data_IF_402724720300
#
_entry.id   IF_402724720300
#
_cell.length_a   1.000
_cell.length_b   1.000
_cell.length_c   1.000
_cell.angle_alpha   90.00
_cell.angle_beta   90.00
_cell.angle_gamma   90.00
#
_symmetry.space_group_name_H-M   'P 1'
#
loop_
_entity.id
_entity.type
_entity.pdbx_description
1 polymer ?
#
# COMPACT_ATOMS: atom_id res chain seq x y z
N UNK A 1 -48.25 16.79 36.67
CA UNK A 1 -47.11 16.55 35.95
C UNK A 1 -45.81 17.16 36.33
N UNK A 2 -44.89 16.01 36.89
CA UNK A 2 -43.34 16.52 36.80
C UNK A 2 -42.56 15.67 35.81
N UNK A 3 -41.50 16.44 35.06
CA UNK A 3 -41.01 16.33 33.61
C UNK A 3 -40.00 15.29 34.35
N UNK A 4 -39.78 14.49 33.63
CA UNK A 4 -38.71 13.81 33.90
C UNK A 4 -37.24 13.98 32.65
N UNK A 5 -36.41 14.56 33.54
CA UNK A 5 -35.15 14.80 32.61
C UNK A 5 -34.38 13.56 32.79
N UNK A 6 -34.28 12.75 31.20
CA UNK A 6 -33.62 12.01 30.99
C UNK A 6 -32.12 12.38 30.77
N UNK A 7 -31.31 12.63 31.47
CA UNK A 7 -30.21 12.53 31.41
C UNK A 7 -29.65 11.49 30.47
N UNK A 8 -29.41 11.39 29.26
CA UNK A 8 -29.07 10.40 28.71
C UNK A 8 -27.20 10.32 28.71
N UNK A 9 -27.01 9.43 29.64
CA UNK A 9 -25.79 8.87 30.25
C UNK A 9 -24.67 8.44 29.33
N UNK A 10 -23.44 9.08 29.21
CA UNK A 10 -22.74 8.92 28.34
C UNK A 10 -22.18 7.70 28.72
N UNK A 11 -22.35 6.48 28.13
CA UNK A 11 -21.52 4.94 28.28
C UNK A 11 -20.12 4.98 28.28
N UNK A 12 -19.17 5.07 28.95
CA UNK A 12 -17.69 4.96 28.88
C UNK A 12 -16.90 3.79 28.99
N UNK A 13 -16.70 3.29 28.10
CA UNK A 13 -16.12 1.67 28.03
C UNK A 13 -14.47 1.62 27.93
N UNK A 14 -13.64 1.02 28.99
CA UNK A 14 -12.46 0.87 28.79
C UNK A 14 -12.21 -0.22 28.48
N UNK A 15 -11.51 -0.73 27.41
CA UNK A 15 -10.84 -1.99 27.27
C UNK A 15 -9.46 -2.07 27.00
N UNK A 16 -8.90 -2.87 27.65
CA UNK A 16 -7.48 -3.09 27.89
C UNK A 16 -7.02 -4.24 26.83
N UNK A 17 -6.59 -3.49 25.51
CA UNK A 17 -5.61 -4.47 24.58
C UNK A 17 -5.12 -5.44 25.05
N UNK A 18 -4.10 -5.24 26.22
CA UNK A 18 -3.11 -5.98 26.24
C UNK A 18 -3.29 -7.01 27.96
N UNK A 19 -4.58 -7.25 27.90
CA UNK A 19 -5.13 -7.92 29.23
C UNK A 19 -6.08 -8.32 29.03
N UNK A 20 -7.62 -7.63 28.02
CA UNK A 20 -8.17 -8.71 27.83
C UNK A 20 -8.04 -9.00 27.05
N UNK A 21 -8.99 -10.33 26.70
CA UNK A 21 -8.95 -11.35 26.24
C UNK A 21 -10.63 -10.85 25.08
N UNK A 22 -10.20 -11.17 24.05
CA UNK A 22 -11.50 -10.81 22.75
C UNK A 22 -12.75 -10.78 23.39
N UNK A 23 -13.29 -12.34 23.67
CA UNK A 23 -14.57 -12.57 24.34
C UNK A 23 -14.85 -11.36 25.89
N UNK A 24 -14.09 -11.38 26.66
CA UNK A 24 -14.17 -9.79 27.99
C UNK A 24 -13.90 -9.01 27.18
N UNK A 25 -13.86 -8.19 26.03
CA UNK A 25 -13.83 -7.18 25.16
C UNK A 25 -15.45 -7.41 24.79
N UNK A 26 -15.68 -7.87 24.03
CA UNK A 26 -17.23 -8.15 23.99
C UNK A 26 -18.45 -8.10 24.93
N UNK A 27 -17.52 -9.08 25.60
CA UNK A 27 -18.95 -9.53 27.21
C UNK A 27 -18.76 -7.69 27.64
N UNK A 28 -17.81 -7.34 28.02
CA UNK A 28 -18.08 -5.39 28.13
C UNK A 28 -18.90 -4.70 27.25
N UNK A 29 -18.66 -4.89 26.07
CA UNK A 29 -19.47 -3.98 25.26
C UNK A 29 -20.95 -4.44 25.24
N UNK A 30 -21.38 -5.64 25.45
CA UNK A 30 -22.78 -6.21 25.44
C UNK A 30 -23.50 -5.77 26.68
N UNK A 31 -22.82 -5.68 28.03
CA UNK A 31 -23.26 -5.66 29.02
C UNK A 31 -23.27 -4.08 29.18
N UNK A 32 -22.47 -3.65 28.77
CA UNK A 32 -22.90 -1.93 28.58
C UNK A 32 -24.05 -1.36 27.97
N UNK A 33 -24.69 -1.95 26.98
CA UNK A 33 -25.45 -1.79 26.03
C UNK A 33 -27.00 -2.54 26.27
N UNK A 34 -26.52 -3.33 27.30
CA UNK A 34 -28.22 -4.33 27.60
C UNK A 34 -28.14 -5.37 26.45
N UNK A 35 -26.94 -5.93 25.35
CA UNK A 35 -27.37 -6.51 24.44
C UNK A 35 -27.27 -8.13 24.71
N UNK A 36 -28.21 -8.99 24.76
CA UNK A 36 -27.98 -10.29 24.67
C UNK A 36 -26.55 -10.76 24.22
N UNK A 37 -26.23 -11.90 24.64
CA UNK A 37 -25.45 -12.24 24.21
C UNK A 37 -25.31 -13.64 22.75
N UNK A 38 -25.15 -12.96 21.89
CA UNK A 38 -25.16 -13.55 21.02
C UNK A 38 -24.09 -14.53 20.77
N UNK A 39 -24.10 -15.50 21.19
CA UNK A 39 -22.81 -16.80 20.63
C UNK A 39 -23.20 -16.72 18.79
N UNK A 40 -22.13 -16.43 18.42
CA UNK A 40 -22.61 -16.56 16.35
C UNK A 40 -22.62 -17.93 15.96
N UNK A 41 -23.20 -18.58 16.67
CA UNK A 41 -23.39 -20.30 15.68
C UNK A 41 -23.69 -19.77 14.51
N UNK A 42 -24.48 -18.96 14.28
CA UNK A 42 -25.61 -18.08 12.76
C UNK A 42 -24.64 -17.55 12.27
N UNK A 43 -23.87 -17.29 12.25
CA UNK A 43 -21.94 -16.31 11.51
C UNK A 43 -21.90 -17.12 10.75
N UNK A 44 -22.59 -17.10 9.34
CA UNK A 44 -21.88 -17.38 8.24
C UNK A 44 -20.22 -17.42 8.40
N UNK A 45 -19.96 -18.38 8.00
CA UNK A 45 -18.12 -18.91 8.19
C UNK A 45 -17.11 -18.06 7.62
N UNK A 46 -16.39 -16.85 7.65
CA UNK A 46 -16.15 -16.15 6.68
C UNK A 46 -15.65 -16.74 5.45
N UNK A 47 -16.35 -16.42 4.28
CA UNK A 47 -15.68 -17.29 2.96
C UNK A 47 -14.17 -17.12 3.22
N UNK A 48 -13.74 -18.56 2.60
CA UNK A 48 -12.36 -19.06 3.11
C UNK A 48 -11.51 -17.89 2.21
N UNK A 49 -10.88 -16.96 3.31
CA UNK A 49 -10.07 -15.82 1.67
C UNK A 49 -9.49 -16.33 1.36
N UNK A 50 -9.52 -16.07 0.35
CA UNK A 50 -8.71 -16.57 -1.32
C UNK A 50 -7.32 -16.58 -1.04
N UNK A 51 -6.51 -17.12 -1.31
CA UNK A 51 -4.96 -17.26 -0.55
C UNK A 51 -4.66 -15.83 -1.30
N UNK A 52 -3.87 -15.26 -0.42
CA UNK A 52 -3.29 -13.57 -0.88
C UNK A 52 -2.19 -13.87 -2.03
N UNK A 53 -2.21 -13.52 -3.30
CA UNK A 53 -1.35 -13.45 -4.10
C UNK A 53 -0.08 -13.55 -3.74
N UNK A 54 0.72 -14.34 -3.69
CA UNK A 54 2.49 -13.99 -3.71
C UNK A 54 3.21 -13.74 -4.60
N UNK A 55 4.17 -12.53 -4.66
CA UNK A 55 5.46 -12.65 -5.33
C UNK A 55 5.49 -13.63 -6.15
N UNK A 56 5.52 -14.70 -5.63
CA UNK A 56 6.37 -15.80 -6.70
C UNK A 56 5.20 -16.29 -7.58
N UNK A 57 3.95 -15.84 -7.42
CA UNK A 57 2.81 -15.66 -8.53
C UNK A 57 2.97 -15.19 -9.80
N UNK A 58 4.11 -13.93 -10.11
CA UNK A 58 4.48 -12.99 -10.91
C UNK A 58 5.10 -13.46 -11.59
N UNK A 59 5.23 -13.49 -12.84
CA UNK A 59 5.81 -13.56 -14.00
C UNK A 59 7.37 -13.62 -14.18
N UNK A 60 8.02 -14.42 -14.22
CA UNK A 60 9.87 -13.86 -14.40
C UNK A 60 10.31 -14.15 -16.13
N UNK A 61 9.38 -14.30 -16.48
CA UNK A 61 9.53 -13.97 -18.47
C UNK A 61 9.73 -12.48 -18.60
N UNK A 62 10.37 -12.21 -19.42
CA UNK A 62 10.39 -10.81 -19.90
C UNK A 62 9.49 -10.18 -20.65
N UNK A 63 9.11 -9.10 -19.96
CA UNK A 63 7.83 -8.64 -20.55
C UNK A 63 8.10 -7.06 -21.57
N UNK A 64 9.86 -6.88 -20.93
CA UNK A 64 10.48 -5.54 -21.65
C UNK A 64 11.42 -5.29 -21.52
N UNK A 65 12.55 -4.92 -22.48
CA UNK A 65 13.56 -4.18 -21.99
C UNK A 65 14.51 -4.96 -20.35
N UNK A 66 14.52 -6.18 -20.56
CA UNK A 66 15.49 -6.51 -19.52
C UNK A 66 14.26 -7.39 -18.14
N UNK A 67 13.27 -6.61 -18.18
CA UNK A 67 12.26 -6.61 -17.19
C UNK A 67 11.34 -7.75 -16.77
N UNK A 68 11.47 -8.16 -15.62
CA UNK A 68 9.83 -9.38 -15.19
C UNK A 68 8.99 -8.48 -14.49
N UNK A 69 8.13 -9.54 -14.13
CA UNK A 69 7.00 -9.00 -13.29
C UNK A 69 7.80 -9.22 -11.90
N UNK A 70 8.46 -10.03 -11.47
CA UNK A 70 9.38 -10.39 -10.32
C UNK A 70 10.11 -9.23 -10.12
N UNK A 71 10.84 -8.49 -10.87
CA UNK A 71 11.80 -7.51 -11.13
C UNK A 71 11.36 -6.19 -10.69
N UNK A 72 9.84 -5.65 -11.60
CA UNK A 72 9.37 -4.75 -11.36
C UNK A 72 8.94 -4.70 -9.59
N UNK A 73 7.84 -5.92 -9.15
CA UNK A 73 8.10 -5.84 -7.90
C UNK A 73 9.15 -5.53 -6.79
N UNK A 74 10.26 -6.37 -7.00
CA UNK A 74 11.26 -6.39 -6.09
C UNK A 74 11.60 -5.07 -6.05
N UNK A 75 11.52 -3.76 -7.21
CA UNK A 75 11.49 -2.63 -7.27
C UNK A 75 10.98 -1.72 -6.48
N UNK A 76 9.44 -2.31 -6.30
CA UNK A 76 8.41 -1.62 -5.69
C UNK A 76 8.81 -1.57 -4.49
N UNK A 77 8.92 -2.91 -4.10
CA UNK A 77 9.46 -3.26 -2.36
C UNK A 77 10.39 -2.47 -1.88
N UNK A 78 11.88 -1.93 -2.89
CA UNK A 78 12.74 -1.79 -2.15
C UNK A 78 13.00 -0.02 -2.62
N UNK A 79 11.73 0.23 -3.07
CA UNK A 79 11.44 2.37 -2.98
C UNK A 79 11.18 2.67 -1.54
N UNK A 80 11.63 3.52 -1.15
CA UNK A 80 10.71 4.43 -0.86
C UNK A 80 9.48 4.56 -0.44
N UNK A 81 8.14 5.08 0.40
CA UNK A 81 7.16 5.10 0.28
C UNK A 81 6.61 5.94 -0.59
N UNK A 82 7.15 7.28 -0.36
CA UNK A 82 7.13 8.36 -1.24
C UNK A 82 7.22 7.85 -2.98
N UNK A 83 8.33 7.38 -3.06
CA UNK A 83 8.79 7.24 -4.51
C UNK A 83 8.04 6.42 -5.19
N UNK A 84 7.57 4.46 -4.41
CA UNK A 84 6.78 4.14 -4.41
C UNK A 84 5.42 4.62 -5.13
N UNK A 85 4.50 5.90 -4.16
CA UNK A 85 3.63 6.59 -4.52
C UNK A 85 3.61 7.37 -5.82
N UNK A 86 4.46 8.00 -6.17
CA UNK A 86 4.93 8.58 -7.31
C UNK A 86 5.11 7.62 -8.74
N UNK A 87 5.64 6.11 -8.51
CA UNK A 87 5.70 5.62 -9.55
C UNK A 87 4.36 4.78 -9.73
N UNK A 88 3.52 4.43 -8.70
CA UNK A 88 1.92 4.32 -8.99
C UNK A 88 1.16 5.21 -9.89
N UNK A 89 1.77 6.68 -9.00
CA UNK A 89 0.55 7.48 -9.89
C UNK A 89 1.38 7.61 -11.55
N UNK A 90 2.31 7.64 -11.96
CA UNK A 90 2.73 7.24 -13.30
C UNK A 90 1.77 6.00 -13.88
N UNK A 91 1.90 4.86 -13.14
CA UNK A 91 1.84 4.01 -13.98
C UNK A 91 -0.21 3.67 -14.34
N UNK A 92 -0.88 4.33 -13.04
CA UNK A 92 -1.95 4.71 -12.79
C UNK A 92 -2.80 6.30 -14.10
N UNK A 93 -1.39 6.54 -14.87
CA UNK A 93 -1.58 7.10 -15.75
C UNK A 93 -0.98 6.63 -16.90
N UNK A 94 -1.28 5.64 -16.98
CA UNK A 94 -0.86 4.78 -18.45
C UNK A 94 0.94 4.83 -18.49
N UNK A 95 1.54 5.58 -17.57
CA UNK A 95 2.47 4.98 -17.76
C UNK A 95 3.66 6.47 -18.64
N UNK A 96 2.59 7.08 -18.55
CA UNK A 96 3.46 8.79 -19.41
C UNK A 96 2.15 10.03 -18.64
N UNK A 97 3.50 10.71 -17.64
CA UNK A 97 2.63 11.83 -17.11
C UNK A 97 3.59 12.90 -16.96
N UNK A 98 3.06 14.30 -17.05
CA UNK A 98 3.74 15.44 -17.20
C UNK A 98 3.96 15.60 -15.05
N UNK A 99 5.45 16.25 -14.92
CA UNK A 99 5.66 16.71 -13.60
C UNK A 99 4.73 17.37 -12.71
N UNK A 100 3.99 18.53 -13.63
CA UNK A 100 3.28 19.52 -13.29
C UNK A 100 1.79 18.25 -12.49
N UNK A 101 1.39 17.42 -13.22
CA UNK A 101 0.28 16.58 -12.89
C UNK A 101 0.43 15.73 -11.94
N UNK A 102 2.11 15.20 -11.70
CA UNK A 102 2.61 14.25 -10.58
C UNK A 102 2.56 15.73 -8.99
N UNK A 103 2.95 16.49 -9.72
CA UNK A 103 2.99 17.30 -8.31
C UNK A 103 1.65 18.41 -8.03
N UNK A 104 0.48 17.84 -8.68
CA UNK A 104 -0.61 18.39 -8.45
C UNK A 104 -1.20 17.33 -7.92
N UNK A 105 -1.13 16.09 -8.00
CA UNK A 105 -1.79 15.19 -7.37
C UNK A 105 -1.55 15.12 -6.46
N UNK A 106 -0.10 15.18 -5.65
CA UNK A 106 0.38 14.83 -4.09
C UNK A 106 0.47 16.16 -3.50
N UNK A 107 0.27 17.26 -3.98
CA UNK A 107 -0.18 18.54 -3.16
C UNK A 107 -1.19 18.47 -2.82
N UNK A 108 -2.66 17.84 -3.19
CA UNK A 108 -3.67 17.78 -3.13
C UNK A 108 -4.58 16.12 -2.60
N UNK A 109 -3.15 15.58 -2.42
CA UNK A 109 -3.69 13.99 -1.75
C UNK A 109 -3.64 14.17 0.30
N UNK A 110 -4.51 13.96 0.80
CA UNK A 110 -4.54 13.65 2.12
C UNK A 110 -3.35 12.30 2.57
N UNK A 111 -3.81 11.26 1.65
CA UNK A 111 -2.98 10.34 2.27
C UNK A 111 -1.64 9.74 2.36
N UNK A 112 -0.82 10.45 1.16
CA UNK A 112 0.17 9.91 1.08
C UNK A 112 0.67 11.98 0.62
N UNK A 113 1.03 12.94 1.89
CA UNK A 113 1.28 14.18 1.59
C UNK A 113 3.04 14.40 1.16
N UNK A 114 3.47 13.94 -0.18
CA UNK A 114 5.33 14.64 -0.58
C UNK A 114 4.92 15.67 -0.99
N UNK A 115 5.56 16.98 0.04
CA UNK A 115 5.48 18.05 -0.36
C UNK A 115 6.33 18.80 -1.34
N UNK A 116 5.98 19.31 -2.00
CA UNK A 116 6.49 19.82 -3.65
C UNK A 116 7.91 19.76 -3.27
N UNK A 117 8.64 20.31 -1.96
CA UNK A 117 10.10 20.65 -2.14
C UNK A 117 10.95 18.94 -2.08
N UNK A 118 10.41 18.19 -1.60
CA UNK A 118 10.34 16.63 -1.49
C UNK A 118 10.54 15.57 -2.68
N UNK A 119 9.39 15.95 -3.64
CA UNK A 119 9.07 15.58 -5.31
C UNK A 119 10.50 15.01 -5.86
N UNK A 120 10.96 16.43 -5.92
CA UNK A 120 12.40 16.06 -6.37
C UNK A 120 13.54 14.66 -6.05
N UNK A 121 13.83 15.02 -4.57
CA UNK A 121 14.57 14.19 -4.16
C UNK A 121 14.00 13.11 -4.20
N UNK A 122 12.30 12.30 -3.82
CA UNK A 122 11.85 11.05 -4.18
C UNK A 122 11.82 10.44 -5.48
N UNK A 123 11.88 11.12 -6.30
CA UNK A 123 11.86 11.14 -7.90
C UNK A 123 13.58 10.39 -7.88
N UNK A 124 14.45 11.31 -7.85
CA UNK A 124 15.64 10.95 -7.69
C UNK A 124 16.14 9.30 -7.19
N UNK A 125 15.53 9.00 -6.78
CA UNK A 125 15.25 7.27 -5.47
C UNK A 125 14.96 6.43 -6.43
N UNK A 126 14.40 6.50 -7.48
CA UNK A 126 13.57 5.74 -8.30
C UNK A 126 15.22 5.29 -9.04
N UNK A 127 15.81 5.99 -9.86
CA UNK A 127 17.16 5.41 -10.81
C UNK A 127 17.63 4.78 -9.91
N UNK A 128 17.91 5.79 -8.55
CA UNK A 128 19.28 5.28 -7.40
C UNK A 128 18.60 3.48 -7.70
N UNK A 129 17.82 3.58 -7.03
CA UNK A 129 17.02 1.88 -6.74
C UNK A 129 17.35 1.01 -7.91
N UNK A 130 16.95 1.36 -9.06
CA UNK A 130 17.15 0.53 -10.29
C UNK A 130 18.49 0.25 -10.30
N UNK A 131 19.60 1.15 -10.23
CA UNK A 131 21.23 0.88 -10.51
C UNK A 131 21.48 0.08 -9.11
N UNK A 132 20.71 -0.40 -8.26
CA UNK A 132 21.15 -1.04 -7.20
C UNK A 132 20.56 -2.40 -7.35
N UNK A 133 19.59 -2.99 -8.06
CA UNK A 133 18.42 -4.23 -7.79
C UNK A 133 17.81 -4.26 -8.96
N UNK A 134 17.95 -2.85 -9.95
CA UNK A 134 17.86 -3.73 -11.61
C UNK A 134 18.17 -4.49 -12.25
N UNK A 135 17.75 -5.87 -13.50
CA UNK A 135 18.22 -6.44 -13.94
C UNK A 135 19.53 -6.16 -14.64
N UNK A 136 20.24 -6.58 -14.92
CA UNK A 136 21.63 -6.21 -15.31
C UNK A 136 21.49 -5.62 -17.24
N UNK A 137 21.88 -5.06 -17.34
CA UNK A 137 21.82 -4.53 -19.07
C UNK A 137 20.37 -3.96 -19.56
N UNK A 138 19.23 -3.74 -18.30
CA UNK A 138 18.07 -3.45 -18.31
C UNK A 138 17.59 -2.09 -18.76
N UNK A 139 16.62 -1.60 -19.85
CA UNK A 139 16.65 -0.14 -19.93
C UNK A 139 15.94 0.73 -18.53
N UNK A 140 15.99 1.99 -19.00
CA UNK A 140 15.65 3.08 -17.46
C UNK A 140 14.21 2.61 -17.44
N UNK A 141 13.86 1.80 -16.21
CA UNK A 141 12.51 1.86 -15.76
C UNK A 141 11.51 2.95 -16.14
N UNK A 142 12.04 4.14 -15.76
CA UNK A 142 11.42 5.23 -15.77
C UNK A 142 11.80 6.36 -16.26
N UNK A 143 11.94 6.88 -17.63
CA UNK A 143 12.53 7.42 -18.56
C UNK A 143 11.79 9.04 -17.92
N UNK A 144 13.25 10.06 -18.33
CA UNK A 144 12.11 11.41 -18.33
C UNK A 144 13.33 12.54 -19.03
N UNK A 145 12.45 12.43 -19.23
CA UNK A 145 11.84 13.75 -20.63
C UNK A 145 12.30 15.15 -19.92
N UNK A 146 13.75 15.76 -19.36
CA UNK A 146 14.04 17.17 -18.92
C UNK A 146 13.77 18.23 -19.49
N UNK A 147 13.73 18.05 -21.06
CA UNK A 147 12.89 19.08 -21.75
C UNK A 147 11.39 19.34 -21.98
N UNK A 148 11.00 18.07 -21.99
CA UNK A 148 9.19 18.02 -21.70
C UNK A 148 8.86 18.41 -20.56
N UNK A 149 9.33 18.29 -19.63
CA UNK A 149 9.33 17.73 -18.20
C UNK A 149 8.21 16.65 -18.07
N UNK A 150 8.59 15.41 -18.72
CA UNK A 150 7.55 14.03 -18.86
C UNK A 150 8.23 13.30 -18.14
N UNK A 151 7.36 12.48 -17.50
CA UNK A 151 7.93 11.46 -17.34
C UNK A 151 7.44 9.69 -18.59
N UNK A 152 8.27 8.75 -18.62
CA UNK A 152 8.11 7.84 -19.82
C UNK A 152 8.43 6.87 -19.17
N UNK A 153 7.11 5.61 -18.84
CA UNK A 153 7.13 4.44 -18.74
C UNK A 153 6.97 3.61 -20.24
N UNK A 154 7.99 2.59 -20.32
CA UNK A 154 7.54 2.02 -21.49
C UNK A 154 6.07 0.69 -21.27
N UNK A 155 4.95 0.99 -22.67
CA UNK A 155 3.96 0.13 -21.91
C UNK A 155 3.77 -1.03 -22.23
N UNK A 156 5.11 -1.77 -22.74
CA UNK A 156 4.95 -3.29 -21.82
C UNK A 156 5.34 -3.33 -20.27
N UNK A 157 5.75 -2.22 -19.74
CA UNK A 157 6.38 -2.46 -18.19
C UNK A 157 5.44 -1.51 -17.37
N UNK A 158 4.23 -0.89 -18.14
CA UNK A 158 2.95 -0.62 -17.52
C UNK A 158 1.78 -1.34 -16.78
N UNK A 159 1.61 -2.64 -17.26
CA UNK A 159 0.95 -3.97 -17.17
C UNK A 159 1.61 -4.61 -16.01
N UNK A 160 2.83 -5.19 -16.26
CA UNK A 160 3.78 -5.50 -14.88
C UNK A 160 3.78 -4.70 -13.90
N UNK A 161 3.74 -3.45 -13.81
CA UNK A 161 3.49 -2.94 -12.99
C UNK A 161 2.62 -2.65 -12.13
N UNK A 162 1.29 -2.71 -12.99
CA UNK A 162 -0.34 -2.68 -12.42
C UNK A 162 -0.15 -3.89 -11.29
N UNK A 163 0.14 -5.14 -12.12
CA UNK A 163 -0.01 -6.73 -11.36
C UNK A 163 0.77 -6.35 -10.12
N UNK A 164 2.40 -6.49 -10.27
CA UNK A 164 3.34 -5.76 -9.16
C UNK A 164 2.95 -4.91 -7.75
N UNK A 165 2.03 -4.17 -8.44
CA UNK A 165 1.28 -3.03 -7.61
C UNK A 165 -0.14 -3.86 -7.36
N UNK A 166 -0.53 -4.39 -7.55
CA UNK A 166 -2.03 -5.42 -6.92
C UNK A 166 -1.51 -6.15 -5.80
N UNK A 167 -0.10 -7.09 -6.16
CA UNK A 167 0.20 -7.83 -5.07
C UNK A 167 1.01 -6.71 -3.77
N UNK A 168 1.21 -5.95 -3.70
CA UNK A 168 2.25 -5.20 -3.01
C UNK A 168 0.90 -4.25 -1.99
N UNK A 169 -0.32 -4.27 -2.57
CA UNK A 169 -1.63 -3.52 -2.05
C UNK A 169 -2.11 -4.77 -1.40
N UNK A 170 -2.55 -5.94 -1.72
CA UNK A 170 -2.88 -7.40 -1.19
C UNK A 170 -1.55 -7.78 0.04
N UNK A 171 -0.34 -7.39 -0.22
CA UNK A 171 0.67 -8.04 0.93
C UNK A 171 1.29 -6.74 1.05
N UNK A 172 0.92 -5.54 2.27
CA UNK A 172 1.41 -4.32 2.60
C UNK A 172 2.82 -5.05 3.58
N UNK A 173 2.81 -6.40 4.26
CA UNK A 173 3.64 -6.90 5.08
C UNK A 173 5.11 -7.18 4.30
N UNK A 174 4.90 -7.49 3.01
CA UNK A 174 6.04 -7.85 1.84
C UNK A 174 6.89 -6.85 1.21
N UNK A 175 6.24 -5.21 1.59
CA UNK A 175 6.61 -3.99 1.52
C UNK A 175 7.62 -2.92 2.76
N UNK A 176 7.40 -4.07 3.68
CA UNK A 176 8.07 -3.60 5.42
C UNK A 176 8.81 -4.59 5.76
N UNK A 177 9.47 -4.98 4.82
CA UNK A 177 10.63 -5.98 5.09
C UNK A 177 11.80 -5.65 5.94
N UNK A 178 11.84 -5.82 7.02
CA UNK A 178 12.96 -5.17 7.85
C UNK A 178 13.90 -6.16 7.66
N UNK A 179 15.70 -6.05 7.44
CA UNK A 179 16.16 -6.66 7.45
C UNK A 179 16.66 -8.01 8.32
N UNK A 180 16.48 -8.74 8.01
CA UNK A 180 16.15 -9.78 8.98
C UNK A 180 17.36 -10.00 9.47
N UNK A 181 17.55 -10.00 10.80
CA UNK A 181 19.06 -10.20 11.05
C UNK A 181 19.56 -11.54 10.63
N UNK A 182 20.68 -11.80 9.86
CA UNK A 182 21.75 -13.22 9.72
C UNK A 182 21.71 -13.53 11.53
N UNK A 183 21.12 -14.61 11.77
CA UNK A 183 21.57 -15.51 13.03
C UNK A 183 22.75 -16.21 12.30
N UNK A 184 24.09 -15.76 13.06
CA UNK A 184 25.17 -16.19 12.81
C UNK A 184 25.25 -17.07 14.13
#
# INVERSE_FOLDING_TARGET
MPGSDHEGGVVRLTIDTETDTYEQAIAAVQAAYGLRPVTPDDWPEPPALDPRPDPQDLDDDDIGNGWSEQALFRMIASLIPGARAVLRRITDLGGTASFDEVQQYFADHPTTPITKAKIGGTLTSIPAVQRRIGPAGSARLLQRDERARLYHIDPPLVEGLRRAFAIADARPDLLRAEPTPRVT
#
